data_IF_616297963404
#
_entry.id   IF_616297963404
#
_cell.length_a   1.000
_cell.length_b   1.000
_cell.length_c   1.000
_cell.angle_alpha   90.00
_cell.angle_beta   90.00
_cell.angle_gamma   90.00
#
_symmetry.space_group_name_H-M   'P 1'
#
loop_
_entity.id
_entity.type
_entity.pdbx_description
1 polymer ?
#
# COMPACT_ATOMS: atom_id res chain seq x y z
N UNK A 1 13.26 -7.38 -15.26
CA UNK A 1 11.23 -7.56 -15.36
C UNK A 1 10.56 -6.78 -14.23
N UNK A 2 9.97 -5.42 -14.59
CA UNK A 2 9.14 -4.61 -13.43
C UNK A 2 7.85 -5.63 -13.39
N UNK A 3 7.13 -6.37 -12.50
CA UNK A 3 6.05 -7.21 -12.06
C UNK A 3 4.68 -6.03 -11.56
N UNK A 4 3.69 -6.63 -11.82
CA UNK A 4 2.53 -5.45 -11.59
C UNK A 4 1.68 -6.67 -11.23
N UNK A 5 1.10 -6.01 -10.21
CA UNK A 5 0.18 -6.75 -9.15
C UNK A 5 -1.36 -6.14 -9.79
N UNK A 6 -2.28 -7.45 -10.59
CA UNK A 6 -3.54 -7.47 -11.05
C UNK A 6 -4.83 -8.34 -10.34
N UNK A 7 -5.42 -7.49 -9.66
CA UNK A 7 -6.41 -8.42 -9.24
C UNK A 7 -7.48 -8.78 -10.22
N UNK A 8 -7.96 -10.04 -9.93
CA UNK A 8 -8.85 -10.92 -10.87
C UNK A 8 -10.02 -11.16 -10.28
N UNK A 9 -11.02 -10.52 -10.88
CA UNK A 9 -12.48 -10.40 -10.19
C UNK A 9 -13.14 -11.70 -9.32
N UNK A 10 -13.12 -12.65 -10.94
CA UNK A 10 -14.12 -14.12 -10.67
C UNK A 10 -13.65 -14.71 -9.67
N UNK A 11 -12.27 -14.53 -8.98
CA UNK A 11 -11.94 -15.37 -8.05
C UNK A 11 -11.67 -14.03 -6.76
N UNK A 12 -11.16 -13.29 -6.65
CA UNK A 12 -10.83 -11.98 -5.93
C UNK A 12 -9.37 -12.40 -5.70
N UNK A 13 -8.68 -13.02 -6.60
CA UNK A 13 -7.17 -13.07 -6.27
C UNK A 13 -6.39 -11.85 -7.36
N UNK A 14 -5.20 -11.76 -6.56
CA UNK A 14 -3.76 -11.03 -6.74
C UNK A 14 -2.80 -11.84 -7.65
N UNK A 15 -2.29 -11.23 -8.87
CA UNK A 15 -1.36 -12.36 -9.68
C UNK A 15 -0.47 -11.44 -10.05
N UNK A 16 0.71 -11.99 -9.75
CA UNK A 16 1.95 -10.92 -10.39
C UNK A 16 2.19 -10.94 -12.35
N UNK A 17 1.28 -10.12 -12.66
CA UNK A 17 1.73 -10.06 -14.35
C UNK A 17 3.09 -9.21 -14.85
N UNK A 18 3.79 -9.68 -16.06
CA UNK A 18 4.79 -8.91 -16.70
C UNK A 18 3.89 -8.10 -17.94
N UNK A 19 4.05 -6.58 -17.91
CA UNK A 19 4.08 -5.87 -18.92
C UNK A 19 4.85 -6.37 -20.10
N UNK A 20 3.75 -6.80 -20.72
CA UNK A 20 4.04 -7.25 -22.54
C UNK A 20 4.45 -5.89 -23.67
N UNK A 21 3.52 -5.26 -23.41
CA UNK A 21 3.33 -4.07 -24.98
C UNK A 21 2.26 -3.09 -24.22
N UNK A 22 2.79 -1.74 -24.48
CA UNK A 22 2.27 -1.14 -24.47
C UNK A 22 1.75 -0.24 -26.22
N UNK A 23 0.70 -0.18 -26.43
CA UNK A 23 0.47 -0.01 -27.86
C UNK A 23 0.51 1.37 -27.95
N UNK A 24 1.15 2.30 -29.14
CA UNK A 24 1.47 3.66 -29.13
C UNK A 24 0.18 4.72 -29.59
N UNK A 25 -0.78 3.82 -30.22
CA UNK A 25 -1.64 4.41 -30.76
C UNK A 25 -3.09 4.59 -29.17
N UNK A 26 -3.58 6.16 -28.57
CA UNK A 26 -4.14 5.72 -28.08
C UNK A 26 -5.78 5.53 -28.57
N UNK A 27 -6.66 5.34 -28.04
CA UNK A 27 -8.17 5.32 -28.54
C UNK A 27 -8.30 7.22 -28.27
N UNK A 28 -8.75 8.17 -29.09
CA UNK A 28 -8.57 9.28 -29.10
C UNK A 28 -10.17 9.64 -28.29
N UNK A 29 -11.27 8.70 -28.86
CA UNK A 29 -12.54 8.80 -28.27
C UNK A 29 -12.64 8.45 -27.00
N UNK A 30 -12.02 7.41 -26.29
CA UNK A 30 -11.99 6.91 -25.20
C UNK A 30 -10.57 7.66 -23.66
N UNK A 31 -10.03 8.31 -24.52
CA UNK A 31 -8.54 9.37 -23.84
C UNK A 31 -7.97 8.14 -23.21
N UNK A 32 -7.84 6.78 -23.96
CA UNK A 32 -6.96 5.47 -23.20
C UNK A 32 -6.02 4.76 -24.15
N UNK A 33 -4.87 4.37 -23.86
CA UNK A 33 -3.79 3.56 -24.20
C UNK A 33 -4.02 2.30 -24.13
N UNK A 34 -3.97 1.82 -24.87
CA UNK A 34 -4.42 -0.01 -24.55
C UNK A 34 -2.68 -0.47 -24.35
N UNK A 35 -2.85 -1.70 -23.22
CA UNK A 35 -1.61 -2.21 -22.52
C UNK A 35 -2.01 -3.68 -22.66
N UNK A 36 -0.54 -4.25 -22.44
CA UNK A 36 -0.64 -5.58 -22.93
C UNK A 36 0.10 -6.56 -21.67
N UNK A 37 -0.78 -7.28 -20.63
CA UNK A 37 0.56 -7.80 -19.80
C UNK A 37 -0.17 -9.17 -20.10
N UNK A 38 0.99 -9.95 -19.63
CA UNK A 38 1.25 -11.12 -19.59
C UNK A 38 0.86 -11.87 -18.34
N UNK A 39 -0.03 -12.88 -17.71
CA UNK A 39 -0.41 -13.43 -16.87
C UNK A 39 -0.04 -14.90 -17.27
N UNK A 40 1.02 -15.05 -15.62
CA UNK A 40 1.23 -16.46 -15.24
C UNK A 40 0.56 -17.61 -15.95
N UNK A 41 1.19 -18.26 -16.22
CA UNK A 41 0.37 -19.96 -16.81
C UNK A 41 -0.52 -20.51 -15.30
N UNK A 42 -1.46 -20.62 -15.73
CA UNK A 42 -2.68 -21.65 -14.47
C UNK A 42 -2.84 -20.68 -13.71
N UNK A 43 -3.29 -19.65 -13.91
CA UNK A 43 -4.00 -18.53 -13.37
C UNK A 43 -5.80 -18.43 -13.67
N UNK A 44 -6.34 -18.43 -12.53
CA UNK A 44 -7.75 -19.46 -13.05
C UNK A 44 -8.32 -17.61 -13.61
N UNK A 45 -8.23 -17.53 -15.14
CA UNK A 45 -8.68 -16.37 -15.53
C UNK A 45 -9.64 -16.63 -16.88
N UNK A 46 -10.43 -16.45 -17.21
CA UNK A 46 -11.54 -16.95 -18.07
C UNK A 46 -11.25 -15.46 -19.53
N UNK A 47 -11.56 -15.69 -20.37
CA UNK A 47 -11.64 -14.36 -21.70
C UNK A 47 -12.89 -13.67 -20.86
N UNK A 48 -12.37 -12.28 -21.40
CA UNK A 48 -13.76 -11.42 -20.58
C UNK A 48 -13.60 -10.85 -19.45
N UNK A 49 -13.21 -11.75 -18.21
CA UNK A 49 -12.90 -11.69 -17.07
C UNK A 49 -12.50 -10.02 -16.65
N UNK A 50 -13.22 -9.22 -15.72
CA UNK A 50 -12.54 -8.40 -15.22
C UNK A 50 -11.20 -7.62 -14.68
N UNK A 51 -10.20 -7.22 -14.66
CA UNK A 51 -9.26 -6.95 -13.94
C UNK A 51 -8.97 -5.82 -13.59
N UNK A 52 -8.29 -5.29 -12.22
CA UNK A 52 -7.65 -3.79 -11.69
C UNK A 52 -6.08 -4.23 -12.07
N UNK A 53 -5.71 -3.09 -12.46
CA UNK A 53 -3.91 -2.96 -12.75
C UNK A 53 -3.73 -2.62 -11.70
N UNK A 54 -3.32 -2.46 -10.46
CA UNK A 54 -2.11 -1.41 -10.02
C UNK A 54 -0.91 -1.14 -10.41
N UNK A 55 -0.98 0.37 -10.86
CA UNK A 55 0.14 0.97 -11.52
C UNK A 55 0.93 1.70 -10.42
N UNK A 56 2.24 1.19 -9.76
CA UNK A 56 3.22 2.16 -8.67
C UNK A 56 4.03 3.38 -9.56
N UNK A 57 3.74 4.60 -9.73
CA UNK A 57 4.54 5.88 -9.49
C UNK A 57 5.33 5.94 -8.88
N UNK A 58 6.45 6.48 -9.57
CA UNK A 58 8.02 6.08 -8.73
C UNK A 58 8.28 7.59 -8.14
N UNK A 59 7.26 8.10 -8.69
CA UNK A 59 7.50 9.90 -8.38
C UNK A 59 6.31 10.65 -8.25
N UNK A 60 5.73 9.90 -7.69
CA UNK A 60 3.89 10.50 -7.24
C UNK A 60 3.75 12.14 -6.16
N UNK A 61 4.79 12.57 -6.65
CA UNK A 61 5.54 14.09 -5.72
C UNK A 61 5.62 13.85 -3.84
N UNK A 62 4.70 14.47 -3.19
CA UNK A 62 5.54 14.94 -1.75
C UNK A 62 5.20 13.13 -0.94
N UNK A 63 6.86 13.15 -0.71
CA UNK A 63 7.34 11.86 0.09
C UNK A 63 6.43 11.25 1.18
N UNK A 64 5.43 10.19 0.92
CA UNK A 64 4.83 9.86 2.31
C UNK A 64 5.48 9.25 2.73
N UNK A 65 5.18 9.21 4.66
CA UNK A 65 5.83 7.86 5.54
C UNK A 65 5.37 6.59 4.88
N UNK A 66 5.91 5.39 4.85
CA UNK A 66 5.53 3.62 4.76
C UNK A 66 6.05 3.21 6.01
N UNK A 67 4.77 2.54 6.43
CA UNK A 67 5.29 1.61 7.70
C UNK A 67 4.39 0.31 7.62
N UNK A 68 5.81 -0.40 8.88
CA UNK A 68 4.76 -2.06 8.56
C UNK A 68 3.37 -2.44 8.75
N UNK A 69 2.46 -2.92 8.23
CA UNK A 69 1.05 -2.92 8.58
C UNK A 69 0.74 -3.71 10.38
N UNK A 70 1.75 -4.08 10.73
CA UNK A 70 1.86 -4.44 11.73
C UNK A 70 2.23 -3.51 12.78
N UNK A 71 2.77 -2.54 12.82
CA UNK A 71 2.35 -1.68 13.71
C UNK A 71 1.42 -0.50 13.79
N UNK A 72 0.29 -0.91 12.93
CA UNK A 72 -1.13 -0.19 13.05
C UNK A 72 -1.79 -0.90 14.16
N UNK A 73 -2.23 -0.14 15.08
CA UNK A 73 -3.19 -0.19 15.95
C UNK A 73 -4.58 0.32 15.63
N UNK A 74 -5.72 -0.55 15.83
CA UNK A 74 -7.45 -0.27 15.71
C UNK A 74 -7.49 -0.02 17.37
N UNK A 75 -7.87 1.37 17.41
CA UNK A 75 -9.17 1.46 18.51
C UNK A 75 -9.84 2.09 18.30
N UNK A 76 -11.17 1.30 18.19
CA UNK A 76 -12.45 1.81 18.27
C UNK A 76 -12.93 2.37 16.49
N UNK A 77 -12.33 1.93 15.84
CA UNK A 77 -12.51 2.11 13.91
C UNK A 77 -11.21 3.29 13.34
N UNK A 78 -10.59 4.18 14.45
CA UNK A 78 -9.45 4.69 14.02
C UNK A 78 -8.25 4.18 14.02
N UNK A 79 -7.79 3.99 13.26
CA UNK A 79 -5.76 3.76 12.82
C UNK A 79 -4.79 4.96 13.49
N UNK A 80 -4.21 3.61 14.14
CA UNK A 80 -3.39 4.89 15.35
C UNK A 80 -1.92 4.08 15.61
N UNK A 81 -0.77 4.71 15.46
CA UNK A 81 0.40 4.19 15.88
C UNK A 81 1.23 4.90 16.65
N UNK A 82 2.53 3.65 17.62
CA UNK A 82 3.21 4.41 19.04
C UNK A 82 4.44 4.94 17.96
N UNK A 83 4.66 6.13 18.48
CA UNK A 83 5.45 7.12 18.36
C UNK A 83 6.55 7.23 19.69
N UNK A 84 8.07 6.99 19.09
CA UNK A 84 8.69 7.42 20.35
C UNK A 84 9.27 8.94 20.19
N UNK A 85 9.03 9.39 21.49
CA UNK A 85 9.06 10.77 21.54
C UNK A 85 11.06 10.87 21.68
N UNK A 86 11.46 11.90 20.95
CA UNK A 86 12.94 11.46 20.32
C UNK A 86 13.43 12.37 22.02
N UNK A 87 12.88 13.30 22.88
CA UNK A 87 13.34 13.91 24.01
C UNK A 87 12.73 13.06 25.27
N UNK A 88 11.94 12.33 25.05
CA UNK A 88 11.61 11.53 26.36
C UNK A 88 11.93 10.00 26.40
N UNK A 89 12.15 10.11 25.34
CA UNK A 89 12.61 7.82 25.09
C UNK A 89 11.12 7.51 25.37
N UNK A 90 9.85 7.77 25.69
CA UNK A 90 8.41 7.45 25.78
C UNK A 90 7.45 7.16 24.77
N UNK A 91 6.94 6.60 24.64
CA UNK A 91 5.44 6.06 23.42
C UNK A 91 4.62 7.15 23.58
N UNK A 92 4.21 7.57 22.26
CA UNK A 92 3.26 8.36 22.01
C UNK A 92 2.06 7.94 21.23
N UNK A 93 0.87 7.45 21.55
CA UNK A 93 -0.34 6.99 20.61
C UNK A 93 -0.51 8.37 19.83
N UNK A 94 -0.44 8.23 18.56
CA UNK A 94 -1.27 9.22 17.29
C UNK A 94 -1.93 8.51 16.22
N UNK A 95 -2.80 9.10 16.37
CA UNK A 95 -4.00 8.79 15.67
C UNK A 95 -3.02 9.02 13.92
N UNK A 96 -3.94 8.56 12.52
CA UNK A 96 -2.64 8.61 11.84
C UNK A 96 -4.15 8.64 10.74
N UNK A 97 -3.91 9.10 9.46
CA UNK A 97 -4.50 8.14 7.89
C UNK A 97 -4.05 7.61 7.03
N UNK A 98 -4.57 6.25 7.06
CA UNK A 98 -3.75 5.57 6.14
C UNK A 98 -4.34 5.88 4.51
N UNK A 99 -3.09 5.91 3.83
CA UNK A 99 -3.42 5.55 2.20
C UNK A 99 -3.01 3.89 1.87
N UNK A 100 -2.94 4.00 0.55
CA UNK A 100 -2.54 2.38 -0.33
C UNK A 100 -1.70 1.73 0.11
N UNK A 101 -1.77 0.76 0.09
CA UNK A 101 -1.02 -0.79 0.19
C UNK A 101 0.30 -0.40 -0.47
N UNK A 102 1.33 -0.81 -0.06
CA UNK A 102 2.73 -0.56 -0.62
C UNK A 102 3.54 -2.35 -0.23
N UNK A 103 3.33 -2.91 -1.64
CA UNK A 103 4.11 -4.12 -1.42
C UNK A 103 2.86 -5.00 -0.84
N UNK A 104 3.03 -5.96 -0.32
CA UNK A 104 2.57 -6.83 0.72
C UNK A 104 2.65 -6.80 2.15
N UNK A 105 3.00 -5.62 2.72
CA UNK A 105 2.95 -5.59 4.31
C UNK A 105 3.11 -4.37 4.72
N UNK A 106 2.98 -3.20 4.26
CA UNK A 106 2.98 -2.27 4.24
C UNK A 106 2.12 -1.19 4.04
N UNK A 107 1.86 -0.04 4.53
CA UNK A 107 0.65 0.48 4.32
C UNK A 107 1.32 2.46 4.18
N UNK A 108 0.82 3.22 2.72
CA UNK A 108 1.53 4.76 3.41
C UNK A 108 0.74 5.23 4.16
N UNK A 109 1.33 6.56 4.83
CA UNK A 109 0.24 6.98 6.05
C UNK A 109 0.61 8.86 5.10
N UNK A 110 -0.90 9.15 5.07
CA UNK A 110 -1.30 10.43 4.19
C UNK A 110 -1.02 11.42 5.30
N UNK A 111 -1.42 11.30 6.76
CA UNK A 111 -1.33 12.48 8.00
C UNK A 111 -0.99 11.58 9.25
N UNK A 112 -0.28 12.14 10.06
CA UNK A 112 -0.36 11.69 11.33
C UNK A 112 0.91 11.27 11.55
N UNK A 113 1.62 11.01 10.66
CA UNK A 113 3.09 10.48 10.75
C UNK A 113 4.24 12.00 9.66
N UNK A 114 5.10 11.95 10.34
CA UNK A 114 6.31 12.61 9.67
C UNK A 114 7.39 11.62 9.00
N UNK A 115 8.10 12.02 8.04
CA UNK A 115 10.01 11.15 7.84
C UNK A 115 10.61 11.11 8.77
N UNK A 116 11.30 10.20 9.31
CA UNK A 116 12.20 10.08 10.07
C UNK A 116 11.86 9.96 11.50
N UNK A 117 10.25 9.57 11.84
CA UNK A 117 9.89 9.41 13.00
C UNK A 117 10.09 7.81 13.34
N UNK A 118 10.29 7.81 14.57
CA UNK A 118 10.73 6.31 14.93
C UNK A 118 9.19 5.64 15.45
N UNK A 119 8.69 4.72 15.50
CA UNK A 119 7.56 3.79 15.62
C UNK A 119 7.79 2.71 16.36
N UNK A 120 6.76 2.12 17.09
CA UNK A 120 6.97 0.85 17.56
C UNK A 120 6.48 0.04 16.44
N UNK A 121 7.64 -0.83 16.25
CA UNK A 121 6.88 -1.78 14.82
C UNK A 121 5.66 -3.36 15.54
N UNK A 122 5.58 -3.77 16.29
CA UNK A 122 4.82 -4.42 16.72
C UNK A 122 4.55 -4.13 18.45
N UNK A 123 3.26 -3.20 18.38
CA UNK A 123 2.80 -2.79 19.75
C UNK A 123 2.01 -3.71 20.42
N UNK A 124 1.85 -3.89 21.88
CA UNK A 124 1.26 -4.98 22.22
C UNK A 124 0.09 -4.27 22.62
N UNK A 125 -1.23 -4.41 22.55
CA UNK A 125 -2.74 -4.39 22.89
C UNK A 125 -2.46 -3.79 24.21
N UNK A 126 -1.90 -4.02 25.17
CA UNK A 126 -1.89 -3.25 26.40
C UNK A 126 -0.83 -1.77 26.62
N UNK A 127 -0.31 -1.71 25.68
CA UNK A 127 0.67 -0.79 25.39
C UNK A 127 -0.47 0.58 25.27
N UNK A 128 0.20 2.13 26.25
CA UNK A 128 -0.64 3.17 26.03
C UNK A 128 0.68 4.11 25.97
N UNK A 129 0.62 5.18 25.90
CA UNK A 129 0.89 6.56 25.64
C UNK A 129 1.43 7.25 26.95
N UNK A 130 2.37 7.38 27.35
CA UNK A 130 4.08 7.61 28.42
C UNK A 130 4.63 6.06 28.87
N UNK A 131 4.64 5.46 27.63
CA UNK A 131 5.26 4.12 28.65
C UNK A 131 7.07 4.46 28.01
N UNK A 132 7.44 4.06 28.87
CA UNK A 132 9.30 4.03 28.92
C UNK A 132 9.12 2.97 28.00
N UNK A 133 10.83 2.70 27.05
CA UNK A 133 11.01 1.95 25.73
C UNK A 133 12.09 1.02 26.48
#
# INVERSE_FOLDING_TARGET
DKKYRIKLDIANIVVDASLSQIYPIADNNKHSVKVKFDIPAGAPVLAGAYAEVEIFEIDSGVLTPIIPEVAIMWRSSLPSVFVINPKTNKTELRFVRLGEQVGKSKKSVLSGLKIGEKIVANPNILMVSGMDI
#
